data_IF_346363929677
#
_entry.id   IF_346363929677
#
_cell.length_a   1.000
_cell.length_b   1.000
_cell.length_c   1.000
_cell.angle_alpha   90.00
_cell.angle_beta   90.00
_cell.angle_gamma   90.00
#
_symmetry.space_group_name_H-M   'P 1'
#
loop_
_entity.id
_entity.type
_entity.pdbx_description
1 polymer ?
#
# COMPACT_ATOMS: atom_id res chain seq x y z
N UNK A 1 39.24 4.39 26.35
CA UNK A 1 38.24 2.76 26.87
C UNK A 1 37.26 3.29 25.96
N UNK A 2 36.87 2.68 24.95
CA UNK A 2 36.37 1.45 24.53
C UNK A 2 34.67 1.75 24.62
N UNK A 3 34.32 1.94 23.25
CA UNK A 3 33.12 0.72 23.21
C UNK A 3 31.97 0.24 23.37
N UNK A 4 32.12 0.55 24.83
CA UNK A 4 30.88 0.27 26.19
C UNK A 4 28.97 0.27 24.91
N UNK A 5 29.00 1.21 24.04
CA UNK A 5 27.61 1.03 23.54
C UNK A 5 27.90 0.84 22.23
N UNK A 6 28.43 0.05 21.56
CA UNK A 6 28.36 -0.51 20.72
C UNK A 6 28.17 -2.22 21.09
N UNK A 7 28.59 -2.74 22.34
CA UNK A 7 28.35 -4.12 22.65
C UNK A 7 26.95 -4.44 22.92
N UNK A 8 26.50 -2.91 23.04
CA UNK A 8 24.83 -3.31 23.71
C UNK A 8 23.76 -3.77 22.58
N UNK A 9 23.83 -2.89 21.51
CA UNK A 9 23.31 -2.93 20.20
C UNK A 9 23.97 -4.16 19.54
N UNK A 10 25.13 -5.02 19.79
CA UNK A 10 25.28 -6.67 19.12
C UNK A 10 24.75 -7.67 19.84
N UNK A 11 23.80 -7.23 20.86
CA UNK A 11 23.52 -8.44 21.94
C UNK A 11 22.14 -8.31 21.91
N UNK A 12 21.43 -7.77 21.17
CA UNK A 12 19.94 -7.84 20.49
C UNK A 12 19.71 -9.32 19.33
N UNK A 13 20.00 -10.37 19.61
CA UNK A 13 19.00 -11.73 18.93
C UNK A 13 17.76 -10.99 18.54
N UNK A 14 17.44 -10.92 17.46
CA UNK A 14 16.42 -10.74 16.47
C UNK A 14 15.98 -12.53 16.44
N UNK A 15 14.91 -12.75 17.62
CA UNK A 15 13.99 -14.02 17.37
C UNK A 15 13.36 -14.04 15.78
N UNK A 16 13.68 -14.82 14.56
CA UNK A 16 13.36 -15.29 13.78
C UNK A 16 12.05 -16.45 13.75
N UNK A 17 10.65 -16.40 13.73
CA UNK A 17 10.58 -17.87 13.61
C UNK A 17 10.40 -18.19 12.54
N UNK A 18 11.18 -19.40 12.44
CA UNK A 18 11.79 -20.56 11.70
C UNK A 18 10.15 -21.39 11.81
N UNK A 19 9.40 -21.36 9.93
CA UNK A 19 8.63 -22.19 9.49
C UNK A 19 9.49 -24.33 9.85
N UNK A 20 8.78 -24.47 10.19
CA UNK A 20 8.96 -26.08 10.01
C UNK A 20 8.16 -26.40 8.48
N UNK A 21 9.29 -26.52 7.56
CA UNK A 21 9.02 -27.28 6.53
C UNK A 21 8.38 -28.84 6.20
N UNK A 22 6.95 -28.87 5.74
CA UNK A 22 6.29 -30.56 5.67
C UNK A 22 6.80 -30.39 3.94
N UNK A 23 7.58 -31.16 3.55
CA UNK A 23 7.74 -31.50 2.50
C UNK A 23 6.99 -32.87 2.02
N UNK A 24 5.90 -33.01 1.16
CA UNK A 24 5.30 -33.91 0.73
C UNK A 24 4.66 -33.50 -0.85
N UNK A 25 5.82 -33.79 -1.46
CA UNK A 25 5.88 -34.84 -2.58
C UNK A 25 4.39 -34.53 -3.87
N UNK A 26 5.05 -33.86 -4.69
CA UNK A 26 4.88 -33.99 -6.24
C UNK A 26 4.34 -35.42 -6.67
N UNK A 27 3.05 -35.48 -7.30
CA UNK A 27 2.25 -36.31 -7.77
C UNK A 27 1.08 -36.04 -9.31
N UNK A 28 1.40 -35.12 -9.84
CA UNK A 28 0.35 -35.46 -11.05
C UNK A 28 1.46 -35.85 -12.17
N UNK A 29 0.86 -37.10 -13.57
CA UNK A 29 -0.04 -36.59 -14.08
C UNK A 29 -0.89 -37.52 -14.39
N UNK A 30 -2.26 -37.29 -14.90
CA UNK A 30 -2.82 -38.57 -15.75
C UNK A 30 -4.20 -37.72 -16.36
N UNK A 31 -4.32 -37.93 -17.53
CA UNK A 31 -5.01 -37.50 -18.72
C UNK A 31 -5.13 -38.77 -19.67
N UNK A 32 -6.41 -39.42 -20.21
CA UNK A 32 -7.36 -38.66 -20.97
C UNK A 32 -8.53 -39.61 -20.97
N UNK A 33 -9.26 -39.65 -21.97
CA UNK A 33 -10.17 -39.33 -23.00
C UNK A 33 -11.49 -38.48 -23.34
N UNK A 34 -11.77 -37.82 -23.99
CA UNK A 34 -13.02 -37.44 -25.05
C UNK A 34 -13.07 -38.53 -26.03
N UNK A 35 -14.21 -37.92 -26.61
CA UNK A 35 -16.26 -37.92 -26.92
C UNK A 35 -16.66 -39.24 -27.42
N UNK A 36 -18.06 -38.85 -27.69
CA UNK A 36 -18.48 -38.34 -28.41
C UNK A 36 -19.69 -37.38 -29.00
N UNK A 37 -19.99 -36.64 -30.07
CA UNK A 37 -20.71 -35.74 -30.29
C UNK A 37 -22.30 -35.99 -30.46
N UNK A 38 -23.48 -35.06 -30.48
CA UNK A 38 -24.60 -35.63 -31.05
C UNK A 38 -25.84 -34.99 -30.14
N UNK A 39 -26.47 -33.80 -30.15
CA UNK A 39 -27.83 -33.91 -30.66
C UNK A 39 -28.50 -32.54 -30.56
N UNK A 40 -28.45 -31.48 -32.06
CA UNK A 40 -29.54 -30.61 -32.31
C UNK A 40 -30.45 -30.65 -31.36
N UNK A 41 -31.31 -29.99 -30.61
CA UNK A 41 -32.59 -29.14 -30.90
C UNK A 41 -32.66 -27.82 -30.82
N UNK A 42 -33.23 -27.22 -31.88
CA UNK A 42 -33.44 -25.95 -32.24
C UNK A 42 -34.73 -25.86 -30.59
N UNK A 43 -34.65 -24.22 -30.19
CA UNK A 43 -36.05 -23.90 -29.65
C UNK A 43 -35.81 -22.59 -29.81
N UNK A 44 -36.28 -21.65 -30.71
CA UNK A 44 -36.68 -20.70 -30.10
C UNK A 44 -37.73 -20.47 -29.10
N UNK A 45 -37.31 -19.48 -28.16
CA UNK A 45 -37.79 -18.78 -26.96
C UNK A 45 -37.16 -17.08 -27.00
N UNK A 46 -38.53 -16.37 -27.51
CA UNK A 46 -38.14 -15.10 -26.56
C UNK A 46 -38.50 -15.04 -25.63
N UNK A 47 -37.39 -14.46 -24.82
CA UNK A 47 -37.55 -14.34 -23.26
C UNK A 47 -36.77 -13.32 -22.85
N UNK A 48 -37.37 -11.77 -22.17
CA UNK A 48 -37.31 -10.40 -22.57
C UNK A 48 -36.30 -10.45 -20.78
N UNK A 49 -35.36 -10.47 -21.28
CA UNK A 49 -34.57 -11.49 -19.80
C UNK A 49 -33.47 -10.31 -19.65
N UNK A 50 -34.75 -9.39 -18.42
CA UNK A 50 -34.35 -8.12 -17.70
C UNK A 50 -32.64 -8.32 -17.56
N UNK A 51 -32.07 -7.00 -18.16
CA UNK A 51 -31.20 -6.35 -17.77
C UNK A 51 -31.06 -5.69 -16.12
N UNK A 52 -30.53 -7.18 -15.50
CA UNK A 52 -29.92 -6.75 -14.11
C UNK A 52 -28.78 -5.82 -14.19
N UNK A 53 -29.42 -4.47 -13.57
CA UNK A 53 -28.68 -3.37 -14.14
C UNK A 53 -27.13 -3.65 -13.26
N UNK A 54 -26.06 -4.22 -13.79
CA UNK A 54 -24.96 -4.16 -13.64
C UNK A 54 -24.35 -2.83 -13.94
N UNK A 55 -24.47 -1.80 -12.69
CA UNK A 55 -24.07 -0.77 -13.31
C UNK A 55 -22.73 -0.71 -13.34
N UNK A 56 -22.59 -0.01 -14.99
CA UNK A 56 -21.24 -0.29 -15.25
C UNK A 56 -19.85 0.55 -14.67
N UNK A 57 -19.17 0.10 -14.18
CA UNK A 57 -18.67 0.76 -12.59
C UNK A 57 -17.66 1.47 -13.65
N UNK A 58 -17.91 3.05 -13.62
CA UNK A 58 -16.76 3.83 -14.37
C UNK A 58 -15.22 4.42 -13.81
N UNK A 59 -14.39 4.52 -14.24
CA UNK A 59 -12.91 5.08 -13.99
C UNK A 59 -13.27 6.21 -13.18
N UNK A 60 -14.51 6.88 -12.67
CA UNK A 60 -14.67 7.64 -11.79
C UNK A 60 -14.99 6.93 -10.45
N UNK A 61 -15.78 6.03 -10.73
CA UNK A 61 -16.20 5.40 -9.47
C UNK A 61 -15.49 4.25 -8.48
N UNK A 62 -14.30 3.98 -9.95
CA UNK A 62 -13.02 3.25 -9.44
C UNK A 62 -12.33 4.29 -8.32
N UNK A 63 -12.27 5.40 -9.26
CA UNK A 63 -11.13 6.50 -8.32
C UNK A 63 -11.58 6.91 -6.74
N UNK A 64 -13.29 7.09 -6.51
CA UNK A 64 -13.91 7.39 -5.79
C UNK A 64 -13.30 6.05 -4.43
N UNK A 65 -13.62 5.09 -4.58
CA UNK A 65 -13.60 3.48 -3.98
C UNK A 65 -11.92 3.74 -3.55
N UNK A 66 -11.20 4.21 -4.57
CA UNK A 66 -9.67 3.81 -4.17
C UNK A 66 -9.29 5.60 -2.97
N UNK A 67 -9.69 6.03 -3.52
CA UNK A 67 -9.87 7.56 -2.19
C UNK A 67 -10.51 7.32 -0.57
N UNK A 68 -11.76 6.39 -1.06
CA UNK A 68 -12.80 5.79 0.20
C UNK A 68 -11.46 4.75 1.29
N UNK A 69 -11.04 3.71 0.13
CA UNK A 69 -10.30 3.31 0.67
C UNK A 69 -8.37 4.29 1.56
N UNK A 70 -8.20 5.17 1.09
CA UNK A 70 -7.10 5.39 1.69
C UNK A 70 -7.36 6.37 3.02
N UNK A 71 -9.09 6.69 2.83
CA UNK A 71 -9.32 7.40 4.14
C UNK A 71 -9.36 6.39 5.68
N UNK A 72 -9.74 5.31 5.29
CA UNK A 72 -9.83 4.02 6.09
C UNK A 72 -9.12 3.90 7.36
N UNK A 73 -9.16 4.42 8.42
CA UNK A 73 -7.61 4.31 9.66
C UNK A 73 -7.55 3.19 9.96
N UNK A 74 -6.75 2.17 10.10
CA UNK A 74 -5.92 1.15 10.38
C UNK A 74 -6.46 0.52 11.50
N UNK A 75 -7.03 1.11 12.59
CA UNK A 75 -7.35 1.38 13.74
C UNK A 75 -8.36 0.74 14.20
N UNK A 76 -9.37 0.13 12.85
CA UNK A 76 -10.08 -0.77 13.20
C UNK A 76 -9.90 -2.03 12.18
N UNK A 77 -9.82 -3.20 12.86
CA UNK A 77 -9.72 -4.21 12.27
C UNK A 77 -11.16 -5.34 12.41
N UNK A 78 -11.80 -3.99 11.19
CA UNK A 78 -12.88 -4.66 10.36
C UNK A 78 -12.78 -5.90 9.42
N UNK A 79 -13.53 -7.16 10.01
CA UNK A 79 -13.05 -8.13 9.56
C UNK A 79 -12.90 -8.54 7.66
N UNK A 80 -13.93 -7.84 7.33
CA UNK A 80 -13.25 -7.58 5.56
C UNK A 80 -13.43 -5.89 5.63
N UNK A 81 -12.51 -5.41 4.46
CA UNK A 81 -12.27 -4.17 4.02
C UNK A 81 -13.13 -3.83 3.33
N UNK A 82 -14.54 -3.93 3.13
CA UNK A 82 -15.70 -3.46 1.98
C UNK A 82 -15.23 -2.91 0.87
N UNK A 83 -14.27 -1.72 1.13
CA UNK A 83 -14.02 -0.99 0.51
C UNK A 83 -13.04 -1.85 -0.57
N UNK A 84 -11.65 -2.50 -0.26
CA UNK A 84 -10.94 -2.87 -1.01
C UNK A 84 -11.37 -4.18 -1.88
N UNK A 85 -12.54 -4.68 -1.06
CA UNK A 85 -12.68 -6.05 -1.99
C UNK A 85 -13.45 -4.84 -3.18
N UNK A 86 -14.30 -4.48 -3.03
CA UNK A 86 -15.24 -3.60 -3.93
C UNK A 86 -14.12 -2.81 -4.91
N UNK A 87 -13.28 -2.43 -5.04
CA UNK A 87 -12.09 -1.62 -5.33
C UNK A 87 -11.50 -2.74 -6.39
N UNK A 88 -11.38 -3.83 -5.74
CA UNK A 88 -10.52 -4.85 -6.62
C UNK A 88 -11.17 -5.83 -7.52
N UNK A 89 -12.75 -5.74 -7.38
CA UNK A 89 -13.58 -6.21 -8.33
C UNK A 89 -13.95 -4.87 -9.54
N UNK A 90 -13.68 -3.90 -8.87
CA UNK A 90 -14.18 -2.67 -9.86
C UNK A 90 -12.82 -2.55 -10.64
N UNK A 91 -11.82 -2.39 -10.25
CA UNK A 91 -10.53 -2.82 -11.07
C UNK A 91 -10.25 -3.76 -12.16
N UNK A 92 -10.60 -4.90 -11.59
CA UNK A 92 -10.67 -6.15 -12.52
C UNK A 92 -11.41 -5.70 -13.69
N UNK A 93 -12.71 -5.21 -13.20
CA UNK A 93 -13.71 -4.76 -14.80
C UNK A 93 -13.52 -3.86 -14.82
N UNK A 94 -12.42 -2.98 -15.61
CA UNK A 94 -12.32 -1.84 -15.78
C UNK A 94 -11.13 -2.12 -17.39
N UNK A 95 -11.58 -1.94 -18.80
CA UNK A 95 -10.96 -1.99 -19.59
C UNK A 95 -9.42 -1.88 -19.41
N UNK A 96 -8.62 -2.11 -20.38
CA UNK A 96 -6.61 -1.54 -20.34
C UNK A 96 -6.57 -0.47 -20.52
N UNK A 97 -7.33 0.58 -20.99
CA UNK A 97 -7.04 1.84 -21.04
C UNK A 97 -7.53 2.51 -19.65
N UNK A 98 -8.86 1.71 -19.48
CA UNK A 98 -9.09 2.74 -18.24
C UNK A 98 -8.21 1.94 -16.45
N UNK A 99 -7.80 1.20 -16.92
CA UNK A 99 -6.80 0.67 -15.72
C UNK A 99 -5.17 1.52 -15.70
N UNK A 100 -4.71 2.07 -17.07
CA UNK A 100 -3.76 2.76 -17.52
C UNK A 100 -4.01 4.07 -16.81
N UNK A 101 -5.37 4.57 -16.83
CA UNK A 101 -5.61 6.03 -16.74
C UNK A 101 -5.80 6.01 -15.85
N UNK A 102 -5.58 5.15 -14.65
CA UNK A 102 -6.18 5.15 -13.27
C UNK A 102 -4.73 4.64 -12.40
N UNK A 103 -4.26 3.85 -12.97
CA UNK A 103 -2.40 4.26 -12.36
C UNK A 103 -2.01 5.17 -12.98
N UNK A 104 -1.93 6.14 -13.64
CA UNK A 104 -1.61 7.11 -13.83
C UNK A 104 -1.84 8.59 -13.00
N UNK A 105 -3.43 8.68 -12.86
CA UNK A 105 -4.07 9.25 -11.91
C UNK A 105 -3.55 8.77 -10.56
N UNK A 106 -3.01 7.55 -10.14
CA UNK A 106 -2.55 7.40 -9.12
C UNK A 106 -1.73 8.34 -8.40
N UNK A 107 -0.76 7.71 -9.58
CA UNK A 107 1.18 8.41 -9.82
C UNK A 107 1.09 9.45 -9.77
N UNK A 108 0.02 10.61 -10.00
CA UNK A 108 -0.17 12.08 -10.09
C UNK A 108 -0.27 12.78 -9.01
N UNK A 109 -2.43 11.87 -8.18
CA UNK A 109 -2.89 12.82 -7.50
C UNK A 109 -2.42 12.18 -5.70
N UNK A 110 -1.85 10.78 -5.35
CA UNK A 110 -1.79 10.01 -4.37
C UNK A 110 -0.34 9.35 -4.18
N UNK A 111 0.98 10.57 -4.47
CA UNK A 111 2.12 10.86 -4.16
C UNK A 111 2.65 10.90 -2.62
N UNK A 112 3.59 11.69 -2.53
CA UNK A 112 3.95 12.23 -1.21
C UNK A 112 3.38 13.57 -1.40
N UNK A 113 2.65 13.70 0.42
CA UNK A 113 1.87 15.04 0.22
C UNK A 113 2.61 16.21 -0.04
N UNK A 114 2.93 16.55 -1.09
CA UNK A 114 3.96 18.08 -0.95
C UNK A 114 3.73 19.53 -0.32
N UNK A 115 2.61 19.46 0.10
CA UNK A 115 1.96 20.47 0.80
C UNK A 115 2.47 20.47 1.90
N UNK A 116 2.29 19.38 3.11
CA UNK A 116 2.46 18.62 4.38
C UNK A 116 3.93 18.94 4.32
N UNK A 117 4.44 17.92 3.20
CA UNK A 117 6.29 18.45 3.41
C UNK A 117 6.94 19.76 3.62
N UNK A 118 6.38 20.76 2.80
CA UNK A 118 7.09 21.97 2.63
C UNK A 118 6.67 23.14 3.79
N UNK A 119 5.34 22.27 4.34
CA UNK A 119 4.99 22.95 5.90
C UNK A 119 6.01 22.80 6.88
N UNK A 120 6.76 21.21 7.11
CA UNK A 120 7.29 20.42 8.08
C UNK A 120 8.90 20.71 7.60
N UNK A 121 9.23 21.54 6.63
CA UNK A 121 10.36 21.42 5.67
C UNK A 121 10.55 23.23 6.59
N UNK A 122 9.79 23.94 6.13
CA UNK A 122 10.01 24.99 6.75
C UNK A 122 10.03 25.77 8.34
N UNK A 123 8.76 24.31 8.82
CA UNK A 123 9.34 24.38 10.53
C UNK A 123 10.89 24.08 11.01
N UNK A 124 11.34 23.10 10.37
CA UNK A 124 12.69 22.12 10.42
C UNK A 124 13.62 23.66 9.97
N UNK A 125 13.36 24.41 8.88
CA UNK A 125 14.58 25.51 8.99
C UNK A 125 14.01 26.57 9.46
N UNK A 126 13.11 26.52 10.47
CA UNK A 126 12.72 27.95 11.07
C UNK A 126 12.87 27.73 13.05
N UNK A 127 14.26 26.42 13.22
CA UNK A 127 14.13 26.24 13.97
C UNK A 127 15.91 26.48 14.63
N UNK A 128 15.86 27.97 14.95
CA UNK A 128 17.55 28.38 14.91
C UNK A 128 17.88 27.83 16.06
N UNK A 129 18.85 26.76 15.76
CA UNK A 129 19.88 26.74 16.49
C UNK A 129 20.88 27.87 17.40
N UNK A 130 20.47 27.76 18.87
CA UNK A 130 21.03 28.81 19.62
C UNK A 130 22.67 28.93 19.00
N UNK A 131 22.77 30.06 18.76
CA UNK A 131 24.17 30.52 18.15
C UNK A 131 24.99 30.65 19.44
N UNK A 132 25.89 30.10 19.21
CA UNK A 132 27.07 29.79 20.64
C UNK A 132 27.74 31.65 21.05
N UNK A 133 26.64 32.79 21.99
CA UNK A 133 26.97 33.24 22.33
C UNK A 133 26.69 33.49 23.81
N UNK A 134 27.78 33.14 24.81
CA UNK A 134 28.40 32.90 26.05
C UNK A 134 27.20 32.96 27.37
N UNK A 135 28.18 32.10 28.28
CA UNK A 135 28.17 31.77 29.29
C UNK A 135 27.06 30.87 30.20
N UNK A 136 27.49 29.63 30.80
CA UNK A 136 26.94 28.84 31.69
C UNK A 136 26.99 27.57 30.53
N UNK A 137 28.02 26.93 30.92
CA UNK A 137 28.30 24.92 30.43
C UNK A 137 27.59 23.99 30.62
N UNK A 138 26.71 24.22 32.29
CA UNK A 138 26.01 23.16 32.41
C UNK A 138 24.62 23.02 32.19
N UNK A 139 23.21 24.14 32.17
CA UNK A 139 22.03 24.40 31.47
C UNK A 139 22.15 24.05 29.76
N UNK A 140 23.55 24.39 29.15
CA UNK A 140 24.01 24.32 27.79
C UNK A 140 23.57 22.59 27.56
N UNK A 141 23.85 21.87 28.10
CA UNK A 141 23.89 20.30 27.75
C UNK A 141 22.11 19.71 28.12
N UNK A 142 21.58 20.27 28.84
CA UNK A 142 20.19 20.25 29.21
C UNK A 142 19.34 21.12 27.86
N UNK A 143 19.48 21.96 27.59
CA UNK A 143 19.08 22.70 26.68
C UNK A 143 19.25 22.22 25.28
N UNK A 144 20.53 21.44 24.77
CA UNK A 144 20.85 21.02 23.83
C UNK A 144 20.27 19.75 23.41
N UNK A 145 20.00 19.08 24.57
CA UNK A 145 19.48 17.53 24.57
C UNK A 145 18.00 17.90 24.49
N UNK A 146 16.93 19.21 24.59
CA UNK A 146 15.72 19.84 24.36
C UNK A 146 15.42 19.92 22.99
N UNK A 147 16.59 20.50 21.89
CA UNK A 147 16.72 21.25 20.91
C UNK A 147 16.85 20.13 19.80
N UNK A 148 17.91 18.93 20.26
CA UNK A 148 17.99 18.00 19.58
C UNK A 148 17.12 16.80 19.46
N UNK A 149 16.19 17.03 20.40
CA UNK A 149 14.84 16.00 21.06
C UNK A 149 13.53 16.55 19.71
N UNK A 150 14.02 18.02 19.81
CA UNK A 150 13.38 18.67 18.74
C UNK A 150 13.41 18.21 17.14
N UNK A 151 14.84 18.39 16.86
CA UNK A 151 15.02 18.00 15.79
C UNK A 151 14.85 16.50 15.26
N UNK A 152 15.14 15.71 16.26
CA UNK A 152 14.37 14.08 16.18
C UNK A 152 13.14 13.99 16.06
N UNK A 153 12.59 14.56 16.33
CA UNK A 153 10.85 14.81 16.55
C UNK A 153 10.70 15.06 15.17
N UNK A 154 11.33 16.75 14.41
CA UNK A 154 10.74 16.89 13.14
C UNK A 154 10.94 15.95 12.39
N UNK A 155 12.49 15.76 11.69
CA UNK A 155 12.66 14.86 11.14
C UNK A 155 12.00 13.47 11.12
N UNK A 156 11.42 12.59 12.43
CA UNK A 156 10.72 11.75 12.43
C UNK A 156 9.46 11.88 11.59
N UNK A 157 8.64 13.10 11.80
CA UNK A 157 7.89 13.68 11.13
C UNK A 157 7.85 13.59 9.75
N UNK A 158 8.86 14.25 8.99
CA UNK A 158 9.39 14.57 8.07
C UNK A 158 9.46 13.20 7.28
N UNK A 159 10.45 12.29 7.71
CA UNK A 159 10.27 10.97 7.23
C UNK A 159 8.75 9.94 7.12
N UNK A 160 7.73 10.33 7.86
CA UNK A 160 6.74 9.93 7.89
C UNK A 160 5.84 10.50 6.92
N UNK A 161 6.01 11.93 6.76
CA UNK A 161 5.19 12.85 5.67
C UNK A 161 5.95 12.69 4.32
N UNK A 162 6.96 12.06 4.36
CA UNK A 162 7.55 11.89 2.68
C UNK A 162 6.82 9.77 2.60
N UNK A 163 6.40 9.32 3.64
CA UNK A 163 5.75 8.44 2.53
C UNK A 163 4.84 8.93 1.80
N UNK A 164 4.74 8.02 0.54
CA UNK A 164 3.51 8.25 -0.48
C UNK A 164 2.30 7.77 0.07
N UNK A 165 0.66 8.87 -0.20
CA UNK A 165 -0.27 7.88 0.32
C UNK A 165 -0.81 6.78 0.10
N UNK A 166 -0.33 6.33 -1.01
CA UNK A 166 -0.73 5.21 -1.25
C UNK A 166 -0.06 3.58 -0.52
N UNK A 167 0.91 4.20 0.19
CA UNK A 167 1.76 3.09 1.14
C UNK A 167 1.32 2.29 1.81
N UNK A 168 -0.05 2.81 2.73
CA UNK A 168 -0.72 2.20 3.60
C UNK A 168 -1.67 1.56 2.93
N UNK A 169 -1.95 1.86 1.73
CA UNK A 169 -3.07 1.37 0.94
C UNK A 169 -2.57 -0.21 0.33
N UNK A 170 -1.76 -0.24 -0.13
CA UNK A 170 -1.03 -1.30 -0.72
C UNK A 170 -0.29 -2.41 0.56
N UNK A 171 -0.16 -1.72 1.78
CA UNK A 171 0.20 -2.59 2.96
C UNK A 171 -1.28 -3.87 3.02
N UNK A 172 -2.29 -2.81 3.64
CA UNK A 172 -4.00 -3.57 3.52
C UNK A 172 -3.98 -4.35 2.67
N UNK A 173 -3.50 -3.80 1.40
CA UNK A 173 -4.06 -4.91 -0.25
C UNK A 173 -2.98 -6.07 -0.26
N UNK A 174 -1.87 -6.02 0.42
CA UNK A 174 -1.15 -7.44 1.09
C UNK A 174 -1.38 -8.38 1.72
N UNK A 175 -2.54 -7.34 2.66
CA UNK A 175 -2.96 -8.21 4.23
C UNK A 175 -4.44 -8.70 3.49
N UNK A 176 -5.11 -8.36 2.50
CA UNK A 176 -6.17 -8.71 1.93
C UNK A 176 -6.20 -10.13 1.26
N UNK A 177 -7.00 -10.84 2.03
CA UNK A 177 -7.39 -12.27 0.92
C UNK A 177 -7.60 -12.06 -0.97
N UNK A 178 -6.49 -12.82 -1.26
CA UNK A 178 -6.61 -12.74 -2.66
C UNK A 178 -6.30 -11.15 -3.53
N UNK A 179 -5.60 -10.72 -2.25
CA UNK A 179 -4.93 -8.76 -2.69
C UNK A 179 -3.24 -9.00 -3.33
N UNK A 180 -2.59 -10.48 -3.11
CA UNK A 180 -1.25 -10.51 -3.56
C UNK A 180 -1.60 -10.99 -5.30
N UNK A 181 -2.94 -11.42 -5.58
CA UNK A 181 -3.28 -11.83 -6.90
C UNK A 181 -3.34 -10.55 -7.68
N UNK A 182 -4.34 -9.55 -6.86
CA UNK A 182 -4.23 -8.25 -7.52
C UNK A 182 -3.19 -7.26 -7.78
N UNK A 183 -2.09 -7.35 -6.86
CA UNK A 183 -0.77 -6.65 -6.67
C UNK A 183 -0.15 -7.18 -8.02
N UNK A 184 -0.16 -8.44 -8.33
CA UNK A 184 0.40 -9.13 -9.65
C UNK A 184 -0.16 -8.50 -10.71
N UNK A 185 -1.39 -8.21 -10.99
CA UNK A 185 -2.02 -7.25 -11.81
C UNK A 185 -1.88 -5.96 -11.90
N UNK A 186 -1.48 -5.26 -10.66
CA UNK A 186 -1.41 -4.12 -10.76
C UNK A 186 0.15 -3.65 -11.47
N UNK A 187 0.71 -4.64 -10.97
CA UNK A 187 2.28 -4.79 -11.30
C UNK A 187 2.79 -4.55 -12.65
N UNK A 188 2.09 -5.95 -13.90
CA UNK A 188 1.94 -6.32 -14.60
C UNK A 188 1.36 -4.94 -15.69
N UNK A 189 0.28 -4.42 -15.47
CA UNK A 189 -0.44 -3.50 -15.64
C UNK A 189 0.42 -1.80 -16.04
N UNK A 190 1.03 -1.69 -14.53
CA UNK A 190 2.24 -0.59 -14.35
C UNK A 190 3.71 -1.22 -15.34
N UNK A 191 4.04 -2.09 -15.66
CA UNK A 191 4.92 -2.61 -15.91
C UNK A 191 4.78 -2.66 -17.73
N UNK A 192 3.32 -2.42 -17.89
CA UNK A 192 3.08 -2.55 -19.02
C UNK A 192 2.87 -0.87 -19.69
N UNK A 193 2.71 0.25 -18.86
CA UNK A 193 3.30 1.46 -19.21
C UNK A 193 4.24 1.91 -19.08
N UNK A 194 5.06 1.34 -18.68
CA UNK A 194 6.76 1.77 -19.02
C UNK A 194 7.76 1.13 -19.89
N UNK A 195 6.86 -0.02 -20.69
CA UNK A 195 7.49 -0.86 -21.62
C UNK A 195 6.75 0.05 -22.74
#
# INVERSE_FOLDING_TARGET
MKNKRLAILMRARMASPTHPVHRQQLLRPDRPPLPPQGATCSGDADDDGISTGARRVSLNDVKELMRASFSNPTDKTEPMDANLEEFSQAYLGLSQEGRRELLLGLARDCDVNRARVCELMRQYLTVELPHTADVNQENRVLEDGGILAVFYRMERNLRDALKPMYAGFFERLNAHPGGLKLLTVLRADLLSLLA
#
